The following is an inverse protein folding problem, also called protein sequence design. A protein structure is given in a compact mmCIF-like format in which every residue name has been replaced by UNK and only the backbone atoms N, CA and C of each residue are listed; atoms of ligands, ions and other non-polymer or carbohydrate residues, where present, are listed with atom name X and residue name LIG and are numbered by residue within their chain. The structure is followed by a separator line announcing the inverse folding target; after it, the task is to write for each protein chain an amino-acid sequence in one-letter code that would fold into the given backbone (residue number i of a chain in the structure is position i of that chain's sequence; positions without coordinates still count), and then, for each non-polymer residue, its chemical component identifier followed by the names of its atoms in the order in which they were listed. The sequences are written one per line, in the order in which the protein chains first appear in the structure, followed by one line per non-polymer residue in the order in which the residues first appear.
data_IF_509597984513
#
_entry.id   IF_509597984513
#
_cell.length_a   1.000
_cell.length_b   1.000
_cell.length_c   1.000
_cell.angle_alpha   90.00
_cell.angle_beta   90.00
_cell.angle_gamma   90.00
#
_symmetry.space_group_name_H-M   'P 1'
#
loop_
_entity.id
_entity.type
_entity.pdbx_description
1 polymer ?
#
# COMPACT_ATOMS: atom_id res chain seq x y z
N UNK A 1 -24.38 22.85 16.58
CA UNK A 1 -23.18 22.28 17.52
C UNK A 1 -23.21 20.71 17.36
N UNK A 2 -24.17 19.94 16.62
CA UNK A 2 -24.00 18.19 16.44
C UNK A 2 -23.22 17.18 15.92
N UNK A 3 -22.98 18.25 14.64
CA UNK A 3 -22.33 17.32 13.80
C UNK A 3 -20.57 16.93 14.43
N UNK A 4 -20.09 17.49 15.22
CA UNK A 4 -18.51 17.12 15.90
C UNK A 4 -18.24 15.98 16.29
N UNK A 5 -19.08 15.21 17.07
CA UNK A 5 -18.85 14.07 18.02
C UNK A 5 -19.52 13.23 17.67
N UNK A 6 -20.28 12.85 16.32
CA UNK A 6 -19.98 11.32 15.79
C UNK A 6 -19.08 11.23 15.00
N UNK A 7 -18.47 12.67 14.47
CA UNK A 7 -16.70 12.16 13.58
C UNK A 7 -15.82 11.30 14.56
N UNK A 8 -15.90 11.73 15.50
CA UNK A 8 -14.77 11.74 16.10
C UNK A 8 -14.53 10.25 16.93
N UNK A 9 -15.53 9.46 16.74
CA UNK A 9 -15.52 7.97 17.23
C UNK A 9 -15.06 7.19 16.30
N UNK A 10 -15.46 7.11 14.80
CA UNK A 10 -14.82 6.77 13.85
C UNK A 10 -13.10 6.95 13.24
N UNK A 11 -12.94 8.22 13.68
CA UNK A 11 -11.51 7.94 13.49
C UNK A 11 -10.80 8.19 14.27
N UNK A 12 -11.06 7.77 15.95
CA UNK A 12 -9.82 6.74 16.99
C UNK A 12 -9.69 5.35 16.37
N UNK A 13 -10.68 4.40 15.94
CA UNK A 13 -10.23 3.21 15.64
C UNK A 13 -10.21 3.24 14.17
N UNK A 14 -10.00 3.79 13.34
CA UNK A 14 -9.76 3.87 11.93
C UNK A 14 -8.53 3.85 11.78
N UNK A 15 -7.86 5.53 12.64
CA UNK A 15 -6.53 6.00 12.31
C UNK A 15 -5.22 4.95 12.24
N UNK A 16 -5.19 4.21 13.34
CA UNK A 16 -3.74 2.87 13.41
C UNK A 16 -4.03 2.47 12.23
N UNK A 17 -4.96 2.12 11.78
CA UNK A 17 -5.27 0.81 10.67
C UNK A 17 -4.76 1.46 9.36
N UNK A 18 -5.66 2.06 9.02
CA UNK A 18 -5.65 3.55 8.30
C UNK A 18 -3.99 3.41 8.06
N UNK A 19 -3.27 4.41 8.95
CA UNK A 19 -2.12 4.62 8.99
C UNK A 19 -0.85 3.78 8.83
N UNK A 20 -1.21 2.19 9.43
CA UNK A 20 -0.02 0.89 9.00
C UNK A 20 -0.53 0.18 7.52
N UNK A 21 -1.55 0.70 7.15
CA UNK A 21 -1.84 0.40 5.69
C UNK A 21 -0.93 1.47 4.58
N UNK A 22 -1.31 2.86 4.71
CA UNK A 22 -0.79 3.68 3.94
C UNK A 22 1.21 3.79 4.49
N UNK A 23 1.25 3.40 5.60
CA UNK A 23 2.89 3.14 5.52
C UNK A 23 3.72 1.39 4.68
N UNK A 24 2.07 0.64 4.59
CA UNK A 24 2.54 -0.69 3.67
C UNK A 24 2.52 -0.46 2.88
N UNK A 25 1.88 0.67 1.71
CA UNK A 25 1.64 0.80 0.59
C UNK A 25 2.42 1.85 0.07
N UNK A 26 3.15 2.59 1.11
CA UNK A 26 4.38 3.19 0.73
C UNK A 26 5.70 2.84 0.33
N UNK A 27 6.00 1.23 1.60
CA UNK A 27 6.90 0.77 1.58
C UNK A 27 6.90 -0.53 0.40
N UNK A 28 5.47 -0.97 -0.08
CA UNK A 28 5.10 -1.42 -1.01
C UNK A 28 5.52 -0.54 -2.61
N UNK A 29 5.40 0.72 -2.77
CA UNK A 29 5.50 1.62 -3.73
C UNK A 29 7.51 1.64 -3.82
N UNK A 30 8.04 1.64 -2.75
CA UNK A 30 9.55 2.29 -3.11
C UNK A 30 10.27 0.74 -3.58
N UNK A 31 10.36 -0.45 -2.77
CA UNK A 31 10.57 -1.78 -3.36
C UNK A 31 9.95 -1.95 -4.74
N UNK A 32 8.35 -1.85 -5.48
CA UNK A 32 8.58 -2.01 -6.56
C UNK A 32 9.08 -1.05 -7.37
N UNK A 33 9.89 0.43 -7.23
CA UNK A 33 10.41 1.10 -8.05
C UNK A 33 11.83 0.71 -7.72
N UNK A 34 12.02 0.30 -6.44
CA UNK A 34 13.51 -0.56 -7.06
C UNK A 34 13.83 -1.90 -7.77
N UNK A 35 12.42 -2.50 -7.65
CA UNK A 35 12.48 -3.96 -8.07
C UNK A 35 12.58 -3.75 -9.96
N UNK A 36 11.91 -2.40 -10.64
CA UNK A 36 11.50 -1.99 -12.14
C UNK A 36 12.41 -2.05 -12.30
N UNK A 37 13.43 -1.13 -11.58
CA UNK A 37 14.39 -0.75 -11.89
C UNK A 37 15.73 -1.62 -12.21
N UNK A 38 15.94 -2.49 -11.00
CA UNK A 38 16.16 -3.47 -11.48
C UNK A 38 16.09 -4.51 -12.65
N UNK A 39 14.66 -4.95 -12.74
CA UNK A 39 14.89 -5.64 -13.93
C UNK A 39 14.91 -5.12 -15.33
N UNK A 40 14.95 -3.73 -15.23
CA UNK A 40 14.57 -3.01 -16.41
C UNK A 40 16.91 -2.94 -16.77
N UNK A 41 17.17 -2.88 -15.59
CA UNK A 41 18.61 -3.31 -15.76
C UNK A 41 19.13 -4.29 -16.32
N UNK A 42 18.97 -5.87 -15.77
CA UNK A 42 18.68 -6.91 -16.21
C UNK A 42 18.60 -7.34 -17.52
N UNK A 43 17.33 -6.93 -17.65
CA UNK A 43 16.87 -6.88 -19.32
C UNK A 43 17.90 -5.84 -20.60
N UNK A 44 18.70 -4.84 -20.16
CA UNK A 44 19.60 -4.19 -20.67
C UNK A 44 20.84 -5.19 -20.91
N UNK A 45 21.22 -5.77 -19.92
CA UNK A 45 22.11 -6.37 -20.25
C UNK A 45 22.18 -7.72 -20.87
N UNK A 46 21.15 -8.51 -20.72
CA UNK A 46 20.25 -9.41 -22.16
C UNK A 46 20.41 -9.07 -23.09
N UNK A 47 20.07 -7.90 -23.55
CA UNK A 47 19.94 -7.19 -24.53
C UNK A 47 21.07 -7.14 -25.00
N UNK A 48 21.94 -6.35 -24.63
CA UNK A 48 23.54 -6.86 -24.79
C UNK A 48 24.10 -7.42 -25.30
N UNK A 49 24.09 -8.55 -24.28
CA UNK A 49 24.57 -9.95 -24.82
C UNK A 49 23.92 -11.05 -25.84
N UNK A 50 22.67 -10.61 -26.39
CA UNK A 50 21.90 -10.67 -27.51
C UNK A 50 22.11 -10.45 -28.72
N UNK A 51 23.08 -9.08 -28.52
CA UNK A 51 23.83 -8.36 -29.65
C UNK A 51 24.84 -8.93 -29.93
N UNK A 52 25.46 -9.30 -28.69
CA UNK A 52 26.77 -10.07 -29.06
C UNK A 52 26.47 -11.76 -29.47
N UNK A 53 25.55 -11.83 -29.44
CA UNK A 53 24.69 -13.82 -30.07
C UNK A 53 24.70 -14.72 -29.19
N UNK A 54 25.04 -14.10 -28.05
CA UNK A 54 25.41 -15.30 -26.36
C UNK A 54 23.41 -15.40 -26.22
N UNK A 55 23.42 -16.36 -26.13
CA UNK A 55 21.38 -17.10 -25.61
C UNK A 55 21.73 -16.66 -24.51
N UNK A 56 20.71 -15.86 -23.86
CA UNK A 56 20.44 -15.81 -22.49
C UNK A 56 20.15 -17.27 -21.68
N UNK A 57 20.76 -17.26 -20.30
CA UNK A 57 20.56 -18.01 -19.16
C UNK A 57 18.82 -18.03 -19.06
N UNK A 58 18.33 -19.73 -19.62
CA UNK A 58 16.97 -20.04 -19.06
C UNK A 58 16.72 -19.52 -17.62
N UNK A 59 17.32 -19.36 -16.33
CA UNK A 59 17.19 -18.82 -15.36
C UNK A 59 17.06 -16.90 -15.24
N UNK A 60 17.45 -16.00 -15.96
CA UNK A 60 17.58 -15.08 -16.31
C UNK A 60 16.31 -15.01 -16.85
N UNK A 61 15.63 -15.32 -17.91
CA UNK A 61 14.50 -15.23 -18.69
C UNK A 61 13.03 -15.76 -17.31
N UNK A 62 13.70 -17.00 -16.73
CA UNK A 62 12.61 -17.06 -15.98
C UNK A 62 12.76 -15.85 -14.63
N UNK A 63 13.60 -15.47 -14.63
CA UNK A 63 13.87 -14.27 -13.26
C UNK A 63 13.07 -13.10 -13.71
N UNK A 64 13.09 -12.59 -14.92
CA UNK A 64 12.78 -11.48 -15.57
C UNK A 64 11.26 -11.43 -16.11
N UNK A 65 10.62 -12.74 -16.17
CA UNK A 65 9.44 -13.40 -15.99
C UNK A 65 8.29 -12.91 -15.07
N UNK A 66 9.26 -13.36 -13.76
CA UNK A 66 8.82 -13.27 -12.35
C UNK A 66 8.41 -12.04 -12.29
N UNK A 67 9.65 -11.16 -12.25
CA UNK A 67 9.87 -10.09 -11.73
C UNK A 67 8.75 -9.05 -12.31
N UNK A 68 8.48 -9.53 -13.49
CA UNK A 68 7.40 -8.88 -14.08
C UNK A 68 5.71 -9.20 -13.81
N UNK A 69 5.64 -10.26 -13.58
CA UNK A 69 4.25 -10.82 -12.77
C UNK A 69 4.59 -9.79 -11.39
N UNK A 70 5.24 -10.41 -10.76
CA UNK A 70 5.28 -9.85 -9.28
C UNK A 70 4.89 -7.87 -9.47
N UNK A 71 5.72 -7.24 -10.62
CA UNK A 71 5.53 -5.44 -10.64
C UNK A 71 4.01 -5.31 -10.89
N UNK A 72 3.55 -6.18 -12.00
CA UNK A 72 2.06 -6.26 -12.51
C UNK A 72 1.34 -6.14 -11.25
N UNK A 73 1.07 -7.55 -10.44
CA UNK A 73 0.05 -7.41 -9.40
C UNK A 73 0.22 -6.66 -8.09
N UNK A 74 1.46 -6.24 -7.94
CA UNK A 74 1.89 -5.36 -6.75
C UNK A 74 1.45 -3.87 -7.38
N UNK A 75 1.57 -3.41 -8.42
CA UNK A 75 0.53 -2.59 -9.41
C UNK A 75 -0.69 -2.63 -9.03
N UNK A 76 -1.57 -3.48 -9.29
CA UNK A 76 -2.76 -3.88 -8.88
C UNK A 76 -3.42 -3.17 -7.80
N UNK A 77 -2.23 -3.94 -6.91
CA UNK A 77 -2.55 -4.00 -5.27
C UNK A 77 -2.33 -2.21 -4.75
N UNK A 78 -1.65 -1.75 -5.35
CA UNK A 78 -1.10 -0.32 -4.65
C UNK A 78 -2.50 0.10 -5.39
N UNK A 79 -2.76 0.32 -6.55
CA UNK A 79 -4.32 0.82 -7.06
C UNK A 79 -5.56 0.44 -6.54
N UNK A 80 -5.80 -0.29 -5.99
CA UNK A 80 -6.81 -1.06 -4.89
C UNK A 80 -6.99 -0.46 -3.82
N UNK A 81 -5.53 -0.08 -3.17
CA UNK A 81 -5.19 0.35 -1.93
C UNK A 81 -6.37 1.54 -1.19
N UNK A 82 -6.52 2.49 -1.76
CA UNK A 82 -7.30 3.77 -1.99
C UNK A 82 -8.60 3.72 -1.70
N UNK A 83 -9.51 2.34 -2.33
CA UNK A 83 -10.73 1.68 -2.10
C UNK A 83 -10.78 1.15 -0.80
N UNK A 84 -9.65 0.40 -0.58
CA UNK A 84 -10.05 -0.82 0.22
C UNK A 84 -9.84 1.09 1.84
N UNK A 85 -8.72 1.60 1.88
CA UNK A 85 -8.76 2.89 2.77
C UNK A 85 -10.20 3.54 3.10
N UNK A 86 -11.12 3.82 2.17
CA UNK A 86 -12.29 4.40 1.73
C UNK A 86 -13.32 3.30 2.76
N UNK A 87 -13.42 2.15 2.42
CA UNK A 87 -14.42 0.97 2.89
C UNK A 87 -13.97 0.99 4.77
N UNK A 88 -12.17 0.89 5.20
CA UNK A 88 -12.40 0.67 6.30
C UNK A 88 -12.58 2.22 7.30
N UNK A 89 -13.05 3.06 6.55
CA UNK A 89 -13.38 4.25 7.10
C UNK A 89 -14.65 4.36 7.00
N UNK A 90 -15.52 3.66 6.19
CA UNK A 90 -16.93 3.71 6.27
C UNK A 90 -17.77 2.29 7.32
N UNK A 91 -16.72 1.71 7.63
CA UNK A 91 -17.32 0.26 8.10
C UNK A 91 -17.42 0.27 10.15
N UNK A 92 -16.66 1.09 10.46
CA UNK A 92 -16.48 1.56 11.91
C UNK A 92 -17.92 2.15 12.42
N UNK A 93 -19.11 2.58 12.21
CA UNK A 93 -20.02 3.09 12.74
C UNK A 93 -21.27 2.41 12.64
N UNK A 94 -21.48 1.29 12.61
CA UNK A 94 -22.88 0.87 12.73
C UNK A 94 -23.53 0.09 13.53
N UNK A 95 -23.11 0.72 14.62
CA UNK A 95 -23.87 0.57 15.91
C UNK A 95 -24.42 2.35 16.90
N UNK A 96 -25.74 1.55 17.09
CA UNK A 96 -26.74 2.52 17.69
C UNK A 96 -26.26 3.09 19.28
N UNK A 97 -24.91 2.13 19.87
CA UNK A 97 -24.44 1.88 21.53
C UNK A 97 -23.20 2.95 21.58
N UNK A 98 -22.91 3.46 19.98
CA UNK A 98 -21.00 3.81 20.26
C UNK A 98 -21.89 5.53 21.20
N UNK A 99 -23.08 5.98 21.26
CA UNK A 99 -23.21 7.40 21.67
C UNK A 99 -23.00 7.80 23.56
N UNK A 100 -22.89 6.41 24.38
CA UNK A 100 -23.06 6.61 25.62
C UNK A 100 -21.57 6.28 25.96
N UNK A 101 -20.20 6.67 26.08
CA UNK A 101 -19.14 6.57 26.98
C UNK A 101 -18.10 7.05 26.18
N UNK A 102 -18.40 8.46 25.98
CA UNK A 102 -17.16 9.46 26.23
C UNK A 102 -16.62 10.34 27.36
N UNK A 103 -17.36 10.55 28.36
CA UNK A 103 -16.41 11.12 29.87
C UNK A 103 -14.74 10.38 29.40
N UNK A 104 -13.82 11.42 29.54
CA UNK A 104 -12.65 11.51 30.03
C UNK A 104 -11.30 11.34 29.06
N UNK A 105 -10.29 11.98 29.00
CA UNK A 105 -9.11 11.59 28.66
C UNK A 105 -9.07 11.82 27.63
N UNK A 106 -8.25 13.82 27.48
CA UNK A 106 -7.55 14.25 25.86
C UNK A 106 -6.00 12.94 26.20
N UNK A 107 -6.24 12.09 25.18
CA UNK A 107 -5.18 11.59 24.94
C UNK A 107 -4.55 12.07 23.39
N UNK A 108 -4.05 12.42 22.79
CA UNK A 108 -2.85 12.99 21.44
C UNK A 108 -3.54 12.56 20.50
N UNK A 109 -3.89 12.18 19.69
CA UNK A 109 -4.44 11.67 18.13
C UNK A 109 -2.58 12.08 17.71
N UNK A 110 -2.17 10.87 17.74
CA UNK A 110 -0.66 10.86 16.36
C UNK A 110 -1.82 11.31 15.58
N UNK A 111 -1.19 12.71 14.29
CA UNK A 111 -1.90 12.36 12.84
C UNK A 111 -0.38 11.90 12.30
N UNK A 112 -0.94 11.32 10.90
CA UNK A 112 -0.22 10.92 10.37
C UNK A 112 0.39 11.42 9.13
N UNK A 113 1.59 12.32 9.62
CA UNK A 113 2.42 13.24 8.60
C UNK A 113 2.80 12.74 7.55
N UNK A 114 2.20 12.34 6.12
CA UNK A 114 2.83 11.61 5.31
C UNK A 114 3.71 12.70 4.19
#
# INVERSE_FOLDING_TARGET
MSSMYTQRCCYAVSLPQVCKLKQALATLYAALQELSAQRNDVRRQVDVAEQQLLKPFEQVQLWLSKAETMITEAANLIEDGPQELKNLCLCGCASKKCMSRYKFGKKEVKMCWG
#
